data_IF_304831425201
#
_entry.id   IF_304831425201
#
_cell.length_a   1.000
_cell.length_b   1.000
_cell.length_c   1.000
_cell.angle_alpha   90.00
_cell.angle_beta   90.00
_cell.angle_gamma   90.00
#
_symmetry.space_group_name_H-M   'P 1'
#
loop_
_entity.id
_entity.type
_entity.pdbx_description
1 polymer ?
#
# COMPACT_ATOMS: atom_id res chain seq x y z
N UNK A 1 -12.85 -4.51 1.34
CA UNK A 1 -12.40 -5.32 2.37
C UNK A 1 -11.35 -3.74 2.81
N UNK A 2 -10.98 -3.87 4.06
CA UNK A 2 -10.09 -2.90 5.04
C UNK A 2 -8.64 -3.09 4.34
N UNK A 3 -7.99 -1.89 4.01
CA UNK A 3 -6.71 -2.06 3.40
C UNK A 3 -6.15 -2.81 4.73
N UNK A 4 -6.00 -2.44 6.06
CA UNK A 4 -5.22 -2.52 7.11
C UNK A 4 -5.28 -4.23 7.40
N UNK A 5 -6.18 -4.32 6.74
CA UNK A 5 -6.43 -6.64 7.37
C UNK A 5 -5.98 -6.92 5.91
N UNK A 6 -6.36 -6.36 4.65
CA UNK A 6 -5.31 -7.11 3.28
C UNK A 6 -3.78 -7.00 3.52
N UNK A 7 -2.94 -6.00 4.43
CA UNK A 7 -2.19 -5.61 4.57
C UNK A 7 -1.66 -6.71 5.50
N UNK A 8 -1.83 -6.77 6.61
CA UNK A 8 -1.90 -8.03 7.58
C UNK A 8 -1.54 -9.34 7.29
N UNK A 9 -3.03 -9.48 6.28
CA UNK A 9 -2.97 -11.30 5.38
C UNK A 9 -2.19 -11.35 4.35
N UNK A 10 -1.25 -10.41 3.73
CA UNK A 10 0.04 -10.55 3.19
C UNK A 10 0.85 -10.73 4.34
N UNK A 11 1.32 -9.74 5.18
CA UNK A 11 2.33 -9.86 6.04
C UNK A 11 2.52 -11.18 6.88
N UNK A 12 1.31 -11.99 6.74
CA UNK A 12 1.20 -13.54 7.58
C UNK A 12 1.22 -14.21 6.44
N UNK A 13 1.01 -14.20 5.03
CA UNK A 13 1.61 -15.08 4.49
C UNK A 13 -0.01 -15.70 3.74
N UNK A 14 -1.14 -15.66 4.21
CA UNK A 14 -2.59 -16.13 3.62
C UNK A 14 -2.64 -15.35 2.54
N UNK A 15 -2.26 -14.17 2.02
CA UNK A 15 -2.52 -14.07 0.35
C UNK A 15 -1.19 -13.37 -0.32
N UNK A 16 -1.33 -13.98 -1.36
CA UNK A 16 0.35 -13.30 -2.10
C UNK A 16 0.14 -12.01 -2.58
N UNK A 17 1.00 -11.61 -3.30
CA UNK A 17 1.24 -9.94 -3.61
C UNK A 17 0.16 -9.73 -4.90
N UNK A 18 -0.38 -10.27 -5.86
CA UNK A 18 -1.21 -10.29 -6.58
C UNK A 18 -2.60 -10.38 -6.14
N UNK A 19 -2.85 -10.70 -5.38
CA UNK A 19 -4.29 -10.85 -4.63
C UNK A 19 -4.41 -9.80 -3.48
N UNK A 20 -3.11 -9.30 -3.47
CA UNK A 20 -3.14 -7.71 -2.51
C UNK A 20 -3.48 -6.75 -3.53
N UNK A 21 -2.64 -6.74 -4.65
CA UNK A 21 -3.38 -5.84 -5.52
C UNK A 21 -4.56 -5.60 -6.22
N UNK A 22 -4.98 -6.49 -6.29
CA UNK A 22 -6.80 -7.26 -7.09
C UNK A 22 -7.43 -6.62 -5.72
N UNK A 23 -7.22 -6.88 -4.48
CA UNK A 23 -8.43 -6.52 -3.77
C UNK A 23 -8.45 -5.11 -3.32
N UNK A 24 -6.39 -4.58 -3.24
CA UNK A 24 -6.67 -2.98 -3.53
C UNK A 24 -6.84 -2.15 -4.38
N UNK A 25 -6.43 -3.09 -5.44
CA UNK A 25 -6.85 -1.85 -7.20
C UNK A 25 -5.98 -0.94 -7.12
N UNK A 26 -5.04 -1.70 -6.81
CA UNK A 26 -3.11 -0.54 -6.74
C UNK A 26 -2.17 -1.72 -7.15
N UNK A 27 -0.91 -1.34 -8.01
CA UNK A 27 -0.29 -1.92 -8.16
C UNK A 27 0.82 -2.50 -6.64
N UNK A 28 1.83 -3.74 -7.48
CA UNK A 28 2.43 -4.17 -6.83
C UNK A 28 3.65 -3.22 -5.79
N UNK A 29 3.86 -2.86 -6.61
CA UNK A 29 4.85 -1.96 -6.29
C UNK A 29 4.30 -0.68 -4.74
N UNK A 30 3.28 -0.43 -5.27
CA UNK A 30 2.67 0.73 -4.74
C UNK A 30 2.68 -0.10 -3.00
N UNK A 31 2.64 -1.38 -3.41
CA UNK A 31 1.67 -2.06 -2.37
C UNK A 31 3.40 -2.84 -1.20
N UNK A 32 4.29 -2.49 -2.00
CA UNK A 32 5.67 -2.63 -1.32
C UNK A 32 6.17 -1.38 -0.53
N UNK A 33 5.85 -0.50 -0.68
CA UNK A 33 5.95 1.00 0.08
C UNK A 33 4.65 0.61 0.94
N UNK A 34 3.40 0.65 0.67
CA UNK A 34 2.76 -0.12 2.21
C UNK A 34 3.22 -0.83 3.19
N UNK A 35 3.80 -1.84 2.86
CA UNK A 35 4.29 -2.83 3.73
C UNK A 35 5.70 -2.32 4.38
N UNK A 36 6.48 -1.78 3.97
CA UNK A 36 7.40 -1.06 4.35
C UNK A 36 7.47 0.00 5.46
N UNK A 37 6.25 0.87 5.77
CA UNK A 37 6.05 1.70 6.20
C UNK A 37 4.99 1.65 8.03
N UNK A 38 5.96 1.66 9.02
CA UNK A 38 5.28 1.17 10.14
C UNK A 38 4.27 2.50 10.76
N UNK A 39 3.48 1.03 10.51
CA UNK A 39 1.25 1.44 11.04
C UNK A 39 1.46 2.77 11.35
N UNK A 40 2.06 4.21 10.44
CA UNK A 40 1.67 5.86 11.08
C UNK A 40 1.26 6.30 9.73
N UNK A 41 -0.19 6.63 9.52
CA UNK A 41 -0.62 7.67 8.92
C UNK A 41 -1.60 6.89 7.57
N UNK A 42 -2.84 6.34 7.55
CA UNK A 42 -3.61 6.56 6.74
C UNK A 42 -3.82 8.01 6.33
N UNK A 43 -2.62 8.24 5.55
CA UNK A 43 -2.45 9.74 4.69
C UNK A 43 -1.55 9.70 3.76
N UNK A 44 -0.83 8.73 3.22
CA UNK A 44 0.64 8.69 2.48
C UNK A 44 0.68 8.69 1.00
N UNK A 45 -0.76 8.60 0.61
CA UNK A 45 -0.66 8.24 -0.98
C UNK A 45 -1.52 9.79 -1.66
N UNK A 46 -1.22 10.87 -0.92
CA UNK A 46 -1.43 11.84 -1.43
C UNK A 46 0.14 12.95 -0.90
N UNK A 47 0.75 12.39 -0.85
CA UNK A 47 2.41 12.96 -1.17
C UNK A 47 2.44 13.24 -2.73
N UNK A 48 1.83 14.11 -3.42
CA UNK A 48 1.63 14.92 -4.84
C UNK A 48 2.90 14.76 -4.81
N UNK A 49 2.95 14.51 -6.55
CA UNK A 49 3.89 14.87 -7.50
C UNK A 49 3.70 16.36 -7.36
N UNK A 50 4.74 17.84 -7.16
CA UNK A 50 4.82 18.81 -6.75
C UNK A 50 5.97 18.93 -7.69
N UNK A 51 6.12 19.54 -8.87
CA UNK A 51 7.01 20.17 -10.03
C UNK A 51 6.85 21.75 -9.46
N UNK A 52 7.65 22.16 -8.54
CA UNK A 52 8.25 23.51 -8.56
C UNK A 52 9.74 23.90 -9.26
N UNK A 53 9.51 24.27 -10.59
CA UNK A 53 10.45 25.03 -11.13
C UNK A 53 11.35 26.47 -9.84
N UNK A 54 12.50 26.03 -10.19
CA UNK A 54 13.28 27.09 -9.24
C UNK A 54 14.59 27.63 -9.92
#
# INVERSE_FOLDING_TARGET
>A
MDKRKVITAYRRGFITMQECAQILGIDSIQILGLVGEPEHSDNALVRKKQPANG
#
